data_IF_002826258012
#
_entry.id   IF_002826258012
#
_cell.length_a   1.000
_cell.length_b   1.000
_cell.length_c   1.000
_cell.angle_alpha   90.00
_cell.angle_beta   90.00
_cell.angle_gamma   90.00
#
_symmetry.space_group_name_H-M   'P 1'
#
loop_
_entity.id
_entity.type
_entity.pdbx_description
1 polymer ?
#
# COMPACT_ATOMS: atom_id res chain seq x y z
N UNK A 1 -41.56 -27.52 2.75
CA UNK A 1 -40.11 -27.83 2.44
C UNK A 1 -39.32 -26.20 1.51
N UNK A 2 -40.23 -25.84 1.12
CA UNK A 2 -39.38 -24.84 0.58
C UNK A 2 -39.11 -22.90 1.61
N UNK A 3 -39.86 -23.43 2.88
CA UNK A 3 -39.60 -22.16 3.39
C UNK A 3 -38.17 -22.19 4.15
N UNK A 4 -37.43 -23.50 4.58
CA UNK A 4 -36.77 -23.51 5.29
C UNK A 4 -35.11 -22.81 4.61
N UNK A 5 -34.97 -23.32 3.23
CA UNK A 5 -33.76 -22.97 2.12
C UNK A 5 -34.10 -21.44 1.70
N UNK A 6 -35.49 -21.00 1.68
CA UNK A 6 -35.14 -19.72 1.55
C UNK A 6 -34.63 -18.87 2.58
N UNK A 7 -34.63 -19.22 4.13
CA UNK A 7 -34.28 -18.70 5.64
C UNK A 7 -32.93 -18.82 5.68
N UNK A 8 -32.49 -19.89 5.54
CA UNK A 8 -31.14 -20.13 5.45
C UNK A 8 -29.94 -18.93 4.19
N UNK A 9 -30.25 -18.92 2.87
CA UNK A 9 -29.74 -18.61 1.87
C UNK A 9 -29.76 -16.81 2.38
N UNK A 10 -30.80 -16.15 2.98
CA UNK A 10 -30.76 -15.07 3.57
C UNK A 10 -30.32 -14.33 4.84
N UNK A 11 -29.92 -15.51 5.89
CA UNK A 11 -29.45 -15.86 7.09
C UNK A 11 -27.60 -15.51 6.65
N UNK A 12 -27.35 -16.95 5.38
CA UNK A 12 -25.79 -16.33 4.71
C UNK A 12 -25.54 -15.18 4.57
N UNK A 13 -26.76 -14.61 3.65
CA UNK A 13 -26.32 -13.78 3.02
C UNK A 13 -25.43 -12.23 3.78
N UNK A 14 -26.94 -12.40 4.77
CA UNK A 14 -26.58 -11.37 5.52
C UNK A 14 -25.50 -11.17 6.58
N UNK A 15 -24.91 -12.38 6.95
CA UNK A 15 -23.35 -12.32 7.42
C UNK A 15 -22.42 -11.72 6.87
N UNK A 16 -22.17 -12.54 5.53
CA UNK A 16 -21.37 -11.68 4.72
C UNK A 16 -21.48 -10.51 4.34
N UNK A 17 -22.57 -9.52 4.33
CA UNK A 17 -22.66 -8.27 3.91
C UNK A 17 -22.40 -7.44 4.88
N UNK A 18 -22.69 -8.12 6.51
CA UNK A 18 -21.94 -7.70 7.74
C UNK A 18 -20.36 -7.47 7.13
N UNK A 19 -19.97 -8.42 7.33
CA UNK A 19 -18.50 -8.66 7.01
C UNK A 19 -18.17 -7.83 6.37
N UNK A 20 -18.41 -7.81 5.27
CA UNK A 20 -17.91 -7.17 4.05
C UNK A 20 -17.83 -5.60 4.54
N UNK A 21 -19.20 -5.31 5.29
CA UNK A 21 -19.22 -3.46 5.90
C UNK A 21 -18.54 -2.82 6.84
N UNK A 22 -18.22 -4.31 7.66
CA UNK A 22 -17.34 -4.54 8.67
C UNK A 22 -15.80 -3.76 8.70
N UNK A 23 -15.61 -4.39 7.26
CA UNK A 23 -13.73 -4.19 6.86
C UNK A 23 -13.73 -3.28 6.51
N UNK A 24 -15.14 -2.69 5.63
CA UNK A 24 -14.91 -1.26 5.25
C UNK A 24 -14.96 -0.21 5.62
N UNK A 25 -15.84 -0.28 6.41
CA UNK A 25 -15.69 0.85 7.80
C UNK A 25 -14.71 0.64 8.46
N UNK A 26 -13.77 -0.23 9.19
CA UNK A 26 -12.82 -0.24 10.44
C UNK A 26 -11.78 0.07 9.17
N UNK A 27 -11.54 -0.49 7.89
CA UNK A 27 -10.76 0.25 7.01
C UNK A 27 -10.81 1.94 6.97
N UNK A 28 -11.93 2.60 6.84
CA UNK A 28 -12.40 4.16 6.56
C UNK A 28 -11.65 4.33 7.95
N UNK A 29 -12.09 4.10 9.10
CA UNK A 29 -12.04 4.80 10.44
C UNK A 29 -10.68 4.62 10.34
N UNK A 30 -9.78 3.76 9.61
CA UNK A 30 -8.49 3.38 10.52
C UNK A 30 -7.18 4.09 9.00
N UNK A 31 -8.16 4.24 8.22
CA UNK A 31 -7.35 5.50 7.41
C UNK A 31 -6.55 6.71 7.77
N UNK A 32 -6.41 7.63 6.62
CA UNK A 32 -6.33 9.09 6.52
C UNK A 32 -7.34 10.03 6.21
N UNK A 33 -9.02 8.82 6.17
CA UNK A 33 -9.98 9.73 6.03
C UNK A 33 -10.45 10.93 7.16
N UNK A 34 -10.61 10.26 8.31
CA UNK A 34 -10.69 10.90 9.06
C UNK A 34 -10.36 11.72 9.50
N UNK A 35 -9.12 11.73 9.19
CA UNK A 35 -7.77 12.92 9.32
C UNK A 35 -8.35 14.31 8.16
N UNK A 36 -8.62 13.80 7.08
CA UNK A 36 -8.69 14.88 5.83
C UNK A 36 -9.92 15.34 6.58
N UNK A 37 -11.14 14.40 6.83
CA UNK A 37 -12.23 15.64 7.50
C UNK A 37 -11.95 15.89 8.55
N UNK A 38 -11.39 15.68 9.38
CA UNK A 38 -10.99 16.85 10.47
C UNK A 38 -10.29 17.91 9.59
N UNK A 39 -9.36 17.86 8.83
CA UNK A 39 -8.44 19.36 8.91
C UNK A 39 -8.83 19.56 7.71
N UNK A 40 -9.37 19.34 6.49
CA UNK A 40 -9.70 19.88 5.28
C UNK A 40 -11.35 20.39 5.36
N UNK A 41 -12.27 19.60 6.25
CA UNK A 41 -13.93 20.43 6.30
C UNK A 41 -14.06 20.72 7.91
N UNK A 42 -13.37 20.69 8.87
CA UNK A 42 -13.76 21.02 10.37
C UNK A 42 -12.08 22.17 10.56
N UNK A 43 -11.82 22.01 10.06
CA UNK A 43 -10.16 23.11 10.27
C UNK A 43 -9.71 22.56 11.55
N UNK A 44 -9.51 21.49 12.23
CA UNK A 44 -8.94 20.71 13.03
C UNK A 44 -7.65 19.89 12.37
N UNK A 45 -7.11 20.45 13.09
CA UNK A 45 -5.22 19.23 12.47
C UNK A 45 -5.14 18.76 13.97
N UNK A 46 -4.99 17.17 13.46
CA UNK A 46 -5.20 16.46 14.49
C UNK A 46 -3.97 15.72 14.69
N UNK A 47 -2.72 16.19 13.87
CA UNK A 47 -1.20 16.01 13.99
C UNK A 47 -0.28 14.61 14.57
N UNK A 48 -0.38 14.60 15.75
CA UNK A 48 0.59 13.34 16.26
C UNK A 48 -0.44 12.34 17.13
N UNK A 49 -1.74 13.48 17.18
CA UNK A 49 -2.61 12.59 17.98
C UNK A 49 -3.89 11.62 16.91
N UNK A 50 -3.40 11.41 15.50
CA UNK A 50 -4.20 10.90 15.30
C UNK A 50 -3.67 9.17 15.38
N UNK A 51 -2.14 9.06 15.43
CA UNK A 51 -2.06 8.26 15.09
C UNK A 51 -2.18 7.33 16.39
N UNK A 52 -2.33 7.78 17.96
CA UNK A 52 -3.41 7.09 18.79
C UNK A 52 -4.50 6.93 19.01
N UNK A 53 -5.29 7.75 17.95
CA UNK A 53 -6.81 7.65 18.36
C UNK A 53 -6.73 5.90 17.14
N UNK A 54 -6.10 5.70 15.94
CA UNK A 54 -6.09 4.91 14.76
C UNK A 54 -5.70 3.72 15.55
N UNK A 55 -4.86 3.69 16.51
CA UNK A 55 -4.46 2.54 17.85
C UNK A 55 -5.68 2.52 18.48
N UNK A 56 -6.41 3.28 19.32
CA UNK A 56 -7.33 2.79 19.72
C UNK A 56 -8.70 1.98 18.97
N UNK A 57 -8.73 2.93 17.92
CA UNK A 57 -9.79 2.40 16.86
C UNK A 57 -9.78 0.73 16.65
N UNK A 58 -8.07 0.75 16.19
CA UNK A 58 -7.62 -1.26 16.33
C UNK A 58 -8.03 -1.75 17.13
N UNK A 59 -7.51 -0.98 18.63
CA UNK A 59 -7.80 -2.25 19.28
C UNK A 59 -9.26 -2.22 20.07
N UNK A 60 -10.08 -1.75 19.65
CA UNK A 60 -11.94 -1.59 19.59
C UNK A 60 -12.58 -2.38 18.63
N UNK A 61 -11.82 -2.51 17.61
CA UNK A 61 -11.92 -3.08 16.36
C UNK A 61 -11.46 -4.72 16.44
N UNK A 62 -10.32 -5.47 17.27
CA UNK A 62 -10.00 -6.21 17.52
C UNK A 62 -10.42 -7.00 18.61
N UNK A 63 -11.38 -6.30 19.34
CA UNK A 63 -11.78 -6.47 20.56
C UNK A 63 -13.12 -6.88 19.88
N UNK A 64 -14.14 -6.32 19.32
CA UNK A 64 -15.27 -6.66 18.62
C UNK A 64 -15.33 -7.82 18.21
N UNK A 65 -13.49 -8.56 17.54
CA UNK A 65 -13.78 -9.75 16.59
C UNK A 65 -13.74 -10.94 18.09
N UNK A 66 -13.74 -10.71 19.25
CA UNK A 66 -13.71 -11.55 20.05
C UNK A 66 -15.38 -11.71 20.83
N UNK A 67 -15.95 -10.50 20.86
CA UNK A 67 -17.11 -10.63 21.24
C UNK A 67 -18.32 -10.76 20.24
N UNK A 68 -18.04 -10.78 18.82
CA UNK A 68 -19.34 -10.47 17.89
C UNK A 68 -18.47 -11.61 17.08
N UNK A 69 -19.04 -13.18 17.07
CA UNK A 69 -19.17 -14.02 16.43
C UNK A 69 -18.65 -13.88 15.16
N UNK A 70 -20.06 -13.10 14.24
CA UNK A 70 -19.73 -12.43 12.37
C UNK A 70 -18.38 -12.11 12.48
N UNK A 71 -17.59 -11.19 13.56
CA UNK A 71 -16.58 -10.53 13.15
C UNK A 71 -15.28 -11.52 13.01
N UNK A 72 -15.40 -12.94 14.00
CA UNK A 72 -13.85 -13.51 13.85
C UNK A 72 -12.95 -13.19 12.39
N UNK A 73 -13.51 -14.11 11.51
CA UNK A 73 -12.98 -13.54 10.39
C UNK A 73 -12.44 -12.42 9.78
N UNK A 74 -12.31 -11.31 10.78
CA UNK A 74 -11.64 -10.36 10.50
C UNK A 74 -10.41 -9.98 11.45
N UNK A 75 -10.43 -10.66 12.47
CA UNK A 75 -9.45 -10.88 13.57
C UNK A 75 -7.98 -10.39 13.35
N UNK A 76 -7.66 -11.22 12.17
CA UNK A 76 -6.61 -11.07 11.35
C UNK A 76 -6.07 -9.75 10.71
N UNK A 77 -7.09 -9.40 9.70
CA UNK A 77 -6.85 -8.17 9.37
C UNK A 77 -6.81 -7.24 10.23
N UNK A 78 -8.08 -6.82 11.19
CA UNK A 78 -7.91 -5.29 11.95
C UNK A 78 -6.46 -5.87 13.15
N UNK A 79 -6.11 -7.63 12.94
CA UNK A 79 -4.84 -7.40 14.03
C UNK A 79 -3.61 -6.59 12.75
N UNK A 80 -3.34 -6.66 11.56
CA UNK A 80 -2.07 -6.21 10.68
C UNK A 80 -2.61 -4.77 10.84
N UNK A 81 -3.78 -3.90 10.64
CA UNK A 81 -3.85 -2.63 10.38
C UNK A 81 -3.43 -2.11 11.38
N UNK A 82 -3.75 -2.88 12.91
CA UNK A 82 -3.36 -1.75 13.70
C UNK A 82 -1.69 -2.50 14.11
N UNK A 83 -1.20 -3.12 13.56
CA UNK A 83 0.45 -3.80 14.06
C UNK A 83 1.15 -2.84 13.31
N UNK A 84 0.71 -2.33 12.10
CA UNK A 84 1.00 -1.13 10.92
C UNK A 84 0.95 0.31 11.88
N UNK A 85 0.23 0.66 12.51
CA UNK A 85 0.16 1.65 13.63
C UNK A 85 1.12 1.17 14.46
N UNK A 86 1.28 0.68 15.08
CA UNK A 86 2.05 0.12 16.67
C UNK A 86 3.47 0.24 15.79
N UNK A 87 3.77 -0.41 15.07
CA UNK A 87 4.89 -0.10 13.77
C UNK A 87 5.19 1.14 13.64
N UNK A 88 4.85 2.22 13.14
CA UNK A 88 5.04 3.68 13.19
C UNK A 88 5.15 4.29 14.49
N UNK A 89 4.37 4.10 15.60
CA UNK A 89 4.77 4.42 16.59
C UNK A 89 5.98 4.71 16.98
N UNK A 90 6.52 2.72 16.72
CA UNK A 90 7.85 2.33 17.20
C UNK A 90 8.89 3.35 16.34
N UNK A 91 8.69 3.06 15.07
CA UNK A 91 9.36 3.17 14.29
C UNK A 91 10.13 5.05 14.40
N UNK A 92 8.69 5.59 14.45
CA UNK A 92 8.83 7.46 15.05
C UNK A 92 10.09 7.84 16.41
N UNK A 93 9.36 7.01 17.25
CA UNK A 93 10.45 7.13 18.25
C UNK A 93 11.72 6.74 18.16
N UNK A 94 12.36 5.26 17.05
CA UNK A 94 13.25 5.10 16.81
C UNK A 94 14.12 6.62 15.71
N UNK A 95 13.57 6.58 14.71
CA UNK A 95 13.81 7.81 13.79
C UNK A 95 14.14 9.12 14.61
N UNK A 96 13.58 9.48 15.55
CA UNK A 96 13.72 11.09 16.59
C UNK A 96 14.46 10.77 17.88
N UNK A 97 15.09 9.33 17.70
CA UNK A 97 16.99 9.09 18.82
C UNK A 97 17.93 9.88 18.06
N UNK A 98 18.83 10.04 18.55
CA UNK A 98 19.68 11.50 18.16
C UNK A 98 20.66 10.23 17.51
N UNK A 99 20.75 9.11 17.61
CA UNK A 99 21.57 8.21 17.25
C UNK A 99 20.87 8.07 15.57
N UNK A 100 19.74 8.19 15.31
CA UNK A 100 19.56 8.00 13.76
C UNK A 100 19.29 9.12 12.80
N UNK A 101 19.19 10.44 13.94
CA UNK A 101 19.03 11.60 13.35
C UNK A 101 20.94 12.03 12.89
N UNK A 102 21.70 11.50 13.81
CA UNK A 102 23.26 11.68 13.55
C UNK A 102 23.69 11.09 12.19
N UNK A 103 23.31 9.95 11.40
CA UNK A 103 23.50 8.91 11.04
C UNK A 103 22.71 9.49 9.68
N UNK A 104 21.65 9.95 9.85
CA UNK A 104 19.80 10.39 8.42
C UNK A 104 19.56 11.64 8.43
N UNK A 105 19.84 12.17 9.38
CA UNK A 105 19.44 14.01 9.60
C UNK A 105 20.11 14.82 9.70
N UNK A 106 19.89 16.11 9.34
CA UNK A 106 20.21 17.29 10.14
C UNK A 106 20.53 18.03 8.16
N UNK A 107 20.58 19.36 8.22
CA UNK A 107 20.84 20.45 7.03
C UNK A 107 21.79 19.96 6.59
N UNK A 108 23.10 19.51 6.82
CA UNK A 108 24.27 19.19 5.70
C UNK A 108 24.49 17.14 5.42
N UNK A 109 23.36 17.05 5.78
CA UNK A 109 23.32 15.77 5.47
C UNK A 109 23.19 15.62 4.04
N UNK A 110 24.02 14.60 3.02
CA UNK A 110 23.60 14.42 1.66
C UNK A 110 22.21 14.04 1.37
N UNK A 111 21.76 14.28 0.55
CA UNK A 111 20.57 13.92 0.50
C UNK A 111 20.60 12.43 -0.06
N UNK A 112 20.73 11.78 -0.60
CA UNK A 112 20.81 10.11 -0.82
C UNK A 112 20.81 9.23 0.87
N UNK A 113 21.66 10.04 1.63
CA UNK A 113 21.63 9.14 2.74
C UNK A 113 20.31 9.38 3.68
N UNK A 114 19.92 11.06 3.83
CA UNK A 114 18.83 11.18 4.30
C UNK A 114 18.00 9.84 4.13
N UNK A 115 17.59 10.37 2.19
CA UNK A 115 16.33 9.66 1.81
C UNK A 115 16.62 8.17 1.95
N UNK A 116 18.12 7.55 1.86
CA UNK A 116 18.21 6.14 2.27
C UNK A 116 17.73 5.73 3.49
N UNK A 117 17.57 6.99 4.97
CA UNK A 117 16.97 6.24 5.84
C UNK A 117 15.49 6.81 6.03
N UNK A 118 15.18 7.56 5.71
CA UNK A 118 13.53 7.16 5.13
C UNK A 118 12.85 6.15 4.24
N UNK A 119 13.64 5.41 3.35
CA UNK A 119 12.92 4.26 2.65
C UNK A 119 13.23 3.12 3.28
N UNK A 120 14.43 3.36 4.31
CA UNK A 120 15.01 2.08 5.58
C UNK A 120 13.75 1.85 6.29
N UNK A 121 13.16 3.11 6.63
CA UNK A 121 11.60 2.84 7.70
C UNK A 121 10.74 2.56 7.11
N UNK A 122 10.45 2.58 5.81
CA UNK A 122 9.82 1.63 5.12
C UNK A 122 9.99 0.17 5.00
N UNK A 123 11.18 -0.24 4.73
CA UNK A 123 11.38 -1.54 4.62
C UNK A 123 11.39 -2.08 6.28
N UNK A 124 11.84 -1.83 7.06
CA UNK A 124 11.77 -1.96 8.33
C UNK A 124 10.39 -1.79 8.92
N UNK A 125 9.22 -1.17 8.06
CA UNK A 125 7.66 -1.38 8.57
C UNK A 125 7.60 -2.37 8.12
N UNK A 126 7.45 -2.86 6.81
CA UNK A 126 7.43 -4.08 5.68
C UNK A 126 7.98 -5.49 6.57
N UNK A 127 8.78 -5.56 6.86
CA UNK A 127 9.46 -6.38 8.03
C UNK A 127 8.99 -6.99 9.34
N UNK A 128 8.27 -5.30 10.30
CA UNK A 128 7.97 -5.90 11.17
C UNK A 128 6.03 -6.44 11.16
N UNK A 129 5.29 -6.01 9.61
CA UNK A 129 4.53 -6.78 9.22
C UNK A 129 4.38 -8.12 9.04
N UNK A 130 5.71 -8.44 8.19
CA UNK A 130 5.84 -9.85 7.49
C UNK A 130 6.05 -10.44 9.25
N UNK A 131 6.58 -10.38 10.06
CA UNK A 131 6.88 -10.77 11.35
C UNK A 131 5.64 -11.18 12.17
N UNK A 132 4.55 -10.32 12.05
CA UNK A 132 3.11 -10.04 12.51
C UNK A 132 2.80 -11.30 11.82
N UNK A 133 2.65 -11.24 10.30
CA UNK A 133 2.18 -12.41 9.99
C UNK A 133 2.15 -13.94 10.03
N UNK A 134 3.55 -14.14 10.21
CA UNK A 134 4.80 -15.20 10.07
C UNK A 134 3.96 -15.85 11.71
N UNK A 135 4.21 -14.61 12.46
CA UNK A 135 3.91 -15.20 14.26
C UNK A 135 2.39 -15.28 14.73
N UNK A 136 1.68 -14.94 13.13
CA UNK A 136 0.00 -15.25 13.21
C UNK A 136 0.19 -16.81 12.46
N UNK A 137 0.89 -17.67 12.18
CA UNK A 137 1.00 -18.74 11.34
C UNK A 137 0.92 -18.81 10.05
N UNK A 138 1.02 -17.42 9.72
CA UNK A 138 0.90 -17.77 7.89
C UNK A 138 2.04 -17.89 7.61
N UNK A 139 1.83 -18.79 6.14
CA UNK A 139 3.21 -19.09 5.59
C UNK A 139 3.90 -18.26 4.64
N UNK A 140 4.75 -18.34 3.54
CA UNK A 140 5.48 -17.35 2.79
C UNK A 140 4.46 -17.24 1.84
N UNK A 141 3.82 -18.00 1.30
CA UNK A 141 2.71 -18.50 0.35
C UNK A 141 1.39 -17.80 0.80
N UNK A 142 1.36 -17.56 2.29
CA UNK A 142 -0.06 -17.23 2.44
C UNK A 142 -0.15 -15.34 2.59
N UNK A 143 1.09 -15.04 2.53
CA UNK A 143 1.44 -14.04 2.56
C UNK A 143 2.04 -12.97 0.90
N UNK A 144 1.88 -14.00 -0.02
CA UNK A 144 2.47 -13.80 -1.75
C UNK A 144 3.89 -13.29 -1.68
N UNK A 145 4.51 -13.84 -0.10
CA UNK A 145 6.10 -13.99 -0.36
C UNK A 145 7.09 -15.00 -1.23
N UNK A 146 6.40 -14.95 -2.97
CA UNK A 146 6.72 -15.53 -3.29
C UNK A 146 6.94 -15.18 -4.75
N UNK A 147 7.82 -15.56 -6.09
CA UNK A 147 7.87 -15.06 -7.21
C UNK A 147 6.31 -15.35 -7.87
N UNK A 148 5.30 -15.99 -7.63
CA UNK A 148 4.19 -15.62 -8.64
C UNK A 148 4.82 -15.95 -9.96
N UNK A 149 2.70 -16.58 -10.51
CA UNK A 149 2.97 -17.06 -11.89
C UNK A 149 2.72 -16.18 -12.87
N UNK A 150 3.57 -14.76 -13.06
CA UNK A 150 3.80 -14.41 -14.18
C UNK A 150 3.39 -14.17 -15.60
N UNK A 151 3.09 -15.74 -15.95
CA UNK A 151 2.31 -15.82 -16.97
C UNK A 151 0.83 -16.07 -16.43
N UNK A 152 0.10 -15.92 -15.56
CA UNK A 152 -1.26 -15.72 -15.27
C UNK A 152 -1.73 -14.71 -16.06
N UNK A 153 -3.13 -15.04 -16.16
CA UNK A 153 -3.79 -14.72 -17.65
C UNK A 153 -4.67 -13.42 -17.05
N UNK A 154 -4.52 -11.88 -17.04
CA UNK A 154 -5.15 -10.84 -16.91
C UNK A 154 -6.63 -10.59 -17.29
N UNK A 155 -7.16 -11.51 -18.09
CA UNK A 155 -9.04 -11.43 -18.39
C UNK A 155 -8.56 -10.54 -20.18
N UNK A 156 -7.49 -9.30 -19.84
CA UNK A 156 -7.97 -8.92 -21.39
C UNK A 156 -6.96 -9.51 -22.42
N UNK A 157 -7.94 -9.38 -23.77
CA UNK A 157 -7.99 -9.59 -25.02
C UNK A 157 -7.10 -8.33 -26.24
N UNK A 158 -6.02 -8.89 -26.94
CA UNK A 158 -5.93 -8.57 -28.23
C UNK A 158 -7.31 -7.97 -29.09
N UNK A 159 -7.69 -6.84 -29.89
CA UNK A 159 -8.73 -7.24 -30.90
C UNK A 159 -8.75 -8.00 -31.53
N UNK A 160 -9.00 -8.83 -32.28
CA UNK A 160 -8.95 -9.90 -33.15
C UNK A 160 -8.18 -11.53 -32.10
N UNK A 161 -8.00 -11.38 -31.26
CA UNK A 161 -7.88 -12.58 -30.28
C UNK A 161 -8.14 -13.12 -29.52
N UNK A 162 -8.09 -14.17 -29.24
CA UNK A 162 -9.35 -15.09 -28.10
C UNK A 162 -8.54 -15.93 -27.56
N UNK A 163 -7.01 -15.79 -27.24
CA UNK A 163 -6.07 -15.60 -26.09
C UNK A 163 -5.85 -14.66 -25.15
N UNK A 164 -6.55 -14.65 -23.87
CA UNK A 164 -5.76 -13.21 -22.80
C UNK A 164 -4.26 -12.90 -22.55
N UNK A 165 -3.62 -11.92 -22.08
CA UNK A 165 -2.76 -11.57 -22.05
C UNK A 165 -2.13 -11.85 -20.97
N UNK A 166 -0.64 -12.33 -20.69
CA UNK A 166 -0.58 -12.79 -19.77
C UNK A 166 -0.26 -11.38 -18.53
N UNK A 167 0.14 -11.18 -17.04
CA UNK A 167 0.42 -10.21 -16.32
C UNK A 167 2.04 -10.00 -16.88
N UNK A 168 2.94 -10.94 -17.62
CA UNK A 168 3.98 -10.34 -17.69
C UNK A 168 4.24 -9.48 -18.56
N UNK A 169 3.01 -9.35 -19.81
CA UNK A 169 3.06 -8.13 -21.08
C UNK A 169 2.30 -6.86 -20.29
N UNK A 170 0.92 -7.15 -19.84
CA UNK A 170 0.14 -6.20 -19.30
C UNK A 170 0.56 -5.48 -17.84
N UNK A 171 1.26 -5.85 -17.32
CA UNK A 171 1.53 -5.75 -16.24
C UNK A 171 3.07 -4.53 -16.18
N UNK A 172 4.02 -4.67 -17.24
CA UNK A 172 5.08 -4.48 -17.72
C UNK A 172 4.63 -3.12 -18.67
N UNK A 173 4.05 -3.42 -19.65
CA UNK A 173 3.43 -2.48 -20.35
C UNK A 173 3.16 -0.79 -19.20
N UNK A 174 1.77 -1.45 -18.78
CA UNK A 174 0.96 -0.75 -17.66
C UNK A 174 2.03 0.08 -16.81
N UNK A 175 3.24 -0.57 -16.29
CA UNK A 175 4.27 0.08 -15.39
C UNK A 175 4.93 1.35 -16.14
N UNK A 176 5.82 0.92 -17.17
CA UNK A 176 6.25 2.09 -18.23
C UNK A 176 5.32 2.73 -18.74
N UNK A 177 4.28 2.88 -19.23
CA UNK A 177 3.39 4.03 -19.38
C UNK A 177 3.25 4.65 -18.08
N UNK A 178 2.95 3.99 -17.08
CA UNK A 178 2.27 4.93 -15.56
C UNK A 178 3.91 5.61 -15.47
N UNK A 179 4.86 5.06 -15.26
CA UNK A 179 5.76 5.89 -15.33
C UNK A 179 6.05 7.06 -15.73
N UNK A 180 6.32 6.60 -17.72
CA UNK A 180 6.30 7.76 -18.61
C UNK A 180 5.43 8.97 -18.22
N UNK A 181 3.89 8.69 -18.11
CA UNK A 181 3.12 9.38 -17.77
C UNK A 181 3.01 10.45 -16.47
N UNK A 182 3.45 9.59 -15.41
CA UNK A 182 3.97 10.75 -13.90
C UNK A 182 5.36 11.29 -14.11
N UNK A 183 6.36 10.59 -14.91
CA UNK A 183 7.78 10.95 -15.18
C UNK A 183 7.61 12.69 -15.41
N UNK A 184 6.65 12.73 -16.87
CA UNK A 184 6.18 13.36 -18.13
C UNK A 184 5.60 14.61 -16.68
N UNK A 185 4.11 14.24 -16.48
CA UNK A 185 3.26 15.01 -15.78
C UNK A 185 4.26 15.84 -14.33
N UNK A 186 5.12 15.04 -13.80
CA UNK A 186 5.94 15.65 -12.62
C UNK A 186 6.73 16.80 -13.31
N UNK A 187 7.31 16.58 -14.47
CA UNK A 187 8.13 17.71 -14.92
C UNK A 187 7.50 18.61 -15.30
N UNK A 188 6.12 18.54 -15.61
CA UNK A 188 5.40 19.83 -16.42
C UNK A 188 4.59 20.25 -15.03
N UNK A 189 4.70 20.00 -13.82
CA UNK A 189 4.03 20.78 -12.57
C UNK A 189 5.77 21.51 -11.87
N UNK A 190 6.49 20.76 -12.07
CA UNK A 190 7.52 21.96 -11.39
C UNK A 190 9.14 21.77 -12.88
N UNK A 191 8.85 22.47 -13.40
CA UNK A 191 9.54 23.26 -14.86
C UNK A 191 11.43 23.15 -14.21
N UNK A 192 12.34 22.33 -13.60
CA UNK A 192 13.25 22.75 -13.08
C UNK A 192 14.37 23.04 -14.02
N UNK A 193 15.83 23.40 -13.44
CA UNK A 193 16.38 23.83 -14.69
C UNK A 193 16.73 22.59 -15.62
N UNK A 194 17.64 22.92 -16.84
CA UNK A 194 17.97 20.75 -17.82
C UNK A 194 18.40 20.46 -16.76
N UNK A 195 17.89 19.31 -16.76
CA UNK A 195 18.67 17.74 -16.50
C UNK A 195 20.37 17.86 -16.67
N UNK A 196 21.00 17.85 -15.40
CA UNK A 196 22.67 17.43 -15.56
C UNK A 196 22.28 15.78 -15.71
N UNK A 197 23.02 15.17 -16.65
CA UNK A 197 22.78 13.76 -17.21
C UNK A 197 24.18 12.95 -16.26
N UNK A 198 25.15 13.78 -16.25
CA UNK A 198 26.51 13.35 -15.34
C UNK A 198 25.45 13.00 -14.26
N UNK A 199 24.95 13.63 -13.40
CA UNK A 199 24.54 13.26 -11.49
C UNK A 199 23.51 12.47 -11.70
N UNK A 200 22.60 12.57 -12.65
CA UNK A 200 21.86 11.53 -12.66
C UNK A 200 22.08 10.43 -12.82
N UNK A 201 23.29 9.69 -14.16
CA UNK A 201 24.14 8.86 -13.84
C UNK A 201 24.57 7.94 -12.69
N UNK A 202 25.51 9.14 -11.96
CA UNK A 202 25.64 8.88 -10.55
C UNK A 202 24.83 8.51 -9.64
N UNK A 203 23.46 8.90 -9.24
CA UNK A 203 22.65 8.53 -8.93
C UNK A 203 21.98 7.64 -9.00
N UNK A 204 21.88 7.51 -10.30
CA UNK A 204 21.09 6.07 -10.77
C UNK A 204 21.12 4.58 -9.73
N UNK A 205 22.00 4.37 -9.47
CA UNK A 205 21.93 3.21 -8.09
C UNK A 205 21.62 3.44 -7.14
N UNK A 206 21.51 4.66 -6.23
CA UNK A 206 20.87 4.83 -5.44
C UNK A 206 19.09 5.27 -5.58
N UNK A 207 18.94 5.77 -6.67
CA UNK A 207 17.77 5.69 -7.05
C UNK A 207 16.52 4.26 -7.50
N UNK A 208 17.38 3.47 -8.02
CA UNK A 208 17.07 2.70 -8.47
C UNK A 208 17.01 1.60 -6.97
N UNK A 209 17.83 1.77 -6.20
CA UNK A 209 17.99 1.21 -4.78
C UNK A 209 16.95 1.55 -3.96
N UNK A 210 16.06 2.95 -4.19
CA UNK A 210 15.53 3.66 -3.19
C UNK A 210 14.27 2.90 -4.09
N UNK A 211 13.89 3.00 -5.13
CA UNK A 211 12.68 2.70 -5.89
C UNK A 211 12.36 1.18 -5.05
N UNK A 212 13.09 0.60 -5.32
CA UNK A 212 13.28 -1.32 -4.72
C UNK A 212 12.99 -1.04 -3.00
N UNK A 213 13.68 -0.54 -2.53
CA UNK A 213 13.62 -0.10 -1.23
C UNK A 213 11.53 0.07 -0.75
N UNK A 214 11.18 1.31 -1.85
CA UNK A 214 9.69 1.76 -1.43
C UNK A 214 8.98 0.66 -1.88
N UNK A 215 8.96 0.49 -3.12
CA UNK A 215 8.37 -0.98 -3.94
C UNK A 215 8.05 -1.90 -2.75
N UNK A 216 9.09 -2.36 -2.85
CA UNK A 216 9.20 -3.54 -1.51
C UNK A 216 8.45 -3.96 -0.46
N UNK A 217 8.73 -2.25 0.28
CA UNK A 217 8.19 -1.90 1.64
C UNK A 217 6.76 -1.69 1.67
N UNK A 218 5.92 -0.91 0.78
CA UNK A 218 4.80 -0.56 0.48
C UNK A 218 3.85 -1.81 -0.01
N UNK A 219 4.49 -2.32 -1.13
CA UNK A 219 3.19 -4.06 -1.35
C UNK A 219 3.47 -4.69 0.02
N UNK A 220 4.53 -4.93 0.46
CA UNK A 220 4.42 -5.89 1.83
C UNK A 220 3.87 -5.31 2.58
N UNK A 221 3.71 -4.21 3.27
CA UNK A 221 2.73 -3.13 4.38
C UNK A 221 1.42 -3.00 4.08
N UNK A 222 1.32 -2.52 2.89
CA UNK A 222 -0.26 -2.15 2.37
C UNK A 222 -0.64 -2.98 1.73
N UNK A 223 -0.01 -3.82 1.11
CA UNK A 223 -1.34 -4.58 -0.16
C UNK A 223 -1.08 -6.37 0.46
N UNK A 224 -0.05 -6.70 0.22
CA UNK A 224 0.43 -8.58 0.63
C UNK A 224 -0.08 -8.73 2.21
N UNK A 225 0.14 -7.80 2.95
CA UNK A 225 -0.13 -7.93 4.24
C UNK A 225 -1.53 -7.73 4.45
N UNK A 226 -2.54 -6.94 4.32
CA UNK A 226 -3.90 -7.18 4.53
C UNK A 226 -4.88 -7.84 3.58
N UNK A 227 -4.60 -7.92 2.42
CA UNK A 227 -4.67 -8.80 1.17
C UNK A 227 -4.72 -10.13 1.45
N UNK A 228 -3.69 -10.98 2.24
CA UNK A 228 -3.35 -11.84 2.74
C UNK A 228 -4.61 -12.64 3.59
N UNK A 229 -5.32 -11.32 4.58
CA UNK A 229 -6.62 -11.97 5.27
C UNK A 229 -7.73 -11.33 5.30
N UNK A 230 -7.89 -10.94 3.78
CA UNK A 230 -9.18 -10.25 3.69
C UNK A 230 -9.68 -10.71 1.90
N UNK A 231 -8.79 -11.17 1.52
CA UNK A 231 -9.48 -11.59 0.01
C UNK A 231 -10.08 -13.18 -0.06
N UNK A 232 -9.79 -13.94 0.77
CA UNK A 232 -10.33 -15.28 1.12
C UNK A 232 -11.98 -14.73 1.93
N UNK A 233 -11.94 -13.74 2.78
CA UNK A 233 -13.08 -13.05 3.98
C UNK A 233 -13.86 -12.70 3.04
N UNK A 234 -13.45 -11.61 2.51
CA UNK A 234 -14.70 -10.58 1.50
C UNK A 234 -15.24 -10.56 0.36
N UNK A 235 -14.03 -11.72 -0.42
CA UNK A 235 -13.51 -11.75 -2.20
C UNK A 235 -12.65 -10.88 -2.33
N UNK A 236 -11.85 -11.32 -3.96
CA UNK A 236 -10.75 -10.77 -4.38
C UNK A 236 -10.92 -8.94 -4.51
N UNK A 237 -12.49 -8.99 -5.39
CA UNK A 237 -12.94 -7.48 -5.63
C UNK A 237 -13.03 -6.62 -4.58
N UNK A 238 -13.54 -7.25 -3.49
CA UNK A 238 -13.59 -6.61 -1.92
C UNK A 238 -12.20 -5.91 -1.79
N UNK A 239 -11.62 -7.16 -1.61
CA UNK A 239 -10.15 -7.35 -0.74
C UNK A 239 -9.20 -6.09 -1.78
N UNK A 240 -8.84 -6.00 -2.86
CA UNK A 240 -8.56 -5.17 -3.68
C UNK A 240 -8.67 -3.80 -3.75
N UNK A 241 -10.21 -3.55 -4.12
CA UNK A 241 -10.49 -2.24 -3.84
C UNK A 241 -10.18 -1.44 -2.68
N UNK A 242 -10.67 -2.13 -1.54
CA UNK A 242 -10.62 -1.70 -0.16
C UNK A 242 -9.10 -1.69 0.30
N UNK A 243 -8.32 -2.28 -0.06
CA UNK A 243 -6.71 -2.20 0.16
C UNK A 243 -6.25 -1.40 -1.13
N UNK A 244 -6.65 -0.61 -1.76
CA UNK A 244 -6.46 0.23 -3.26
C UNK A 244 -6.76 1.58 -2.56
N UNK A 245 -8.10 2.02 -2.21
CA UNK A 245 -8.81 2.58 -1.26
C UNK A 245 -7.89 3.14 -0.39
N UNK A 246 -7.53 2.61 0.40
CA UNK A 246 -7.01 2.45 1.86
C UNK A 246 -5.45 3.25 1.46
N UNK A 247 -4.80 2.69 0.32
CA UNK A 247 -3.24 3.34 0.23
C UNK A 247 -3.18 4.81 -0.36
N UNK A 248 -4.73 4.57 -1.60
CA UNK A 248 -4.98 5.92 -2.16
C UNK A 248 -4.90 7.09 -1.16
N UNK A 249 -5.80 6.88 -0.37
CA UNK A 249 -6.01 7.96 1.11
C UNK A 249 -5.08 8.07 1.83
N UNK A 250 -3.95 7.10 2.08
CA UNK A 250 -2.48 7.27 2.67
C UNK A 250 -1.79 8.33 1.73
N UNK A 251 -2.12 8.52 0.62
CA UNK A 251 -1.16 9.20 -0.56
C UNK A 251 -2.11 10.83 -0.49
N UNK A 252 -3.00 10.88 0.38
CA UNK A 252 -3.27 12.77 0.01
C UNK A 252 -2.74 13.46 0.82
N UNK A 253 -1.99 13.69 1.58
CA UNK A 253 -0.79 14.06 2.76
C UNK A 253 0.50 13.94 2.62
N UNK A 254 1.67 14.07 1.86
CA UNK A 254 3.07 13.41 1.70
C UNK A 254 3.01 12.61 0.35
N UNK A 255 2.01 12.41 -0.12
CA UNK A 255 2.29 11.78 -1.85
C UNK A 255 2.80 12.42 -2.44
N UNK A 256 3.68 11.81 -3.72
CA UNK A 256 3.87 12.38 -5.14
C UNK A 256 3.57 11.72 -5.94
N UNK A 257 2.31 12.23 -6.77
CA UNK A 257 1.44 13.83 -6.55
C UNK A 257 0.83 13.25 -5.05
N UNK A 258 0.51 14.56 -4.54
CA UNK A 258 -0.39 14.48 -3.13
C UNK A 258 -2.13 15.22 -3.45
N UNK A 259 -2.63 15.14 -2.63
CA UNK A 259 -4.07 15.70 -2.69
C UNK A 259 -4.78 14.97 -3.22
N UNK A 260 -6.15 15.36 -3.29
CA UNK A 260 -7.26 14.60 -3.96
C UNK A 260 -7.03 13.55 -5.49
N UNK A 261 -6.32 14.17 -6.03
CA UNK A 261 -5.76 13.84 -7.40
C UNK A 261 -4.33 12.71 -7.10
N UNK A 262 -3.49 13.16 -6.10
CA UNK A 262 -2.61 11.84 -5.78
C UNK A 262 -3.37 10.56 -4.92
N UNK A 263 -4.65 10.93 -4.06
CA UNK A 263 -5.32 9.97 -3.83
C UNK A 263 -5.72 8.91 -4.90
N UNK A 264 -6.45 9.79 -5.43
CA UNK A 264 -7.12 8.68 -6.74
C UNK A 264 -6.00 7.89 -7.53
N UNK A 265 -5.28 8.84 -8.13
CA UNK A 265 -3.99 7.82 -8.82
C UNK A 265 -3.23 6.69 -8.44
N UNK A 266 -2.73 7.18 -6.87
CA UNK A 266 -2.45 6.04 -5.90
C UNK A 266 -3.25 5.16 -5.87
N UNK A 267 -4.53 5.54 -5.77
CA UNK A 267 -5.71 4.30 -5.65
C UNK A 267 -5.80 3.11 -6.69
N UNK A 268 -6.21 3.48 -7.87
CA UNK A 268 -6.17 2.81 -9.34
C UNK A 268 -4.64 2.23 -9.37
N UNK A 269 -3.41 2.50 -9.07
CA UNK A 269 -2.39 2.34 -9.44
C UNK A 269 -2.40 1.23 -8.40
N UNK A 270 -3.14 0.92 -6.87
CA UNK A 270 -3.32 -0.11 -5.97
C UNK A 270 -4.34 -1.27 -6.64
N UNK A 271 -4.98 -0.56 -7.45
CA UNK A 271 -6.39 -1.51 -7.77
C UNK A 271 -5.53 -2.60 -8.87
N UNK A 272 -4.55 -2.29 -9.65
CA UNK A 272 -3.54 -2.84 -10.22
C UNK A 272 -2.40 -3.62 -9.99
N UNK A 273 -1.68 -3.28 -8.85
CA UNK A 273 -1.06 -4.04 -8.46
C UNK A 273 -1.61 -4.80 -7.28
N UNK A 274 -2.69 -4.58 -6.95
CA UNK A 274 -3.68 -5.53 -5.78
C UNK A 274 -4.33 -6.62 -6.92
N UNK A 275 -4.54 -6.34 -8.13
CA UNK A 275 -4.54 -7.49 -8.92
C UNK A 275 -3.91 -8.35 -8.70
N UNK A 276 -2.90 -7.67 -10.13
CA UNK A 276 -1.32 -8.14 -10.33
C UNK A 276 -0.69 -9.49 -8.97
N UNK A 277 -1.21 -9.05 -8.04
CA UNK A 277 -0.66 -9.63 -6.45
C UNK A 277 -1.79 -10.83 -6.95
N UNK A 278 -2.89 -10.98 -6.73
CA UNK A 278 -3.60 -12.30 -6.25
C UNK A 278 -3.51 -12.62 -7.33
N UNK A 279 -3.51 -12.37 -8.69
CA UNK A 279 -3.76 -13.15 -9.95
C UNK A 279 -2.71 -13.90 -10.36
N UNK A 280 -1.14 -13.71 -10.12
CA UNK A 280 -0.19 -14.59 -10.17
C UNK A 280 0.23 -14.98 -8.34
N UNK A 281 -0.28 -14.77 -7.85
CA UNK A 281 0.05 -15.48 -6.23
C UNK A 281 1.58 -15.28 -5.70
N UNK A 282 1.95 -14.15 -6.14
CA UNK A 282 3.24 -13.10 -5.87
C UNK A 282 3.07 -11.83 -5.62
N UNK A 283 4.32 -11.63 -5.02
CA UNK A 283 4.71 -10.38 -4.56
C UNK A 283 5.78 -9.75 -5.50
N UNK A 284 6.87 -10.50 -6.19
CA UNK A 284 7.14 -10.36 -6.95
C UNK A 284 7.18 -8.91 -8.23
N UNK A 285 6.46 -9.65 -9.10
CA UNK A 285 5.36 -8.68 -10.33
C UNK A 285 4.80 -7.41 -9.76
N UNK A 286 4.29 -7.02 -8.94
CA UNK A 286 3.95 -5.75 -8.22
C UNK A 286 4.84 -5.50 -7.96
N UNK A 287 6.10 -5.50 -7.47
CA UNK A 287 7.23 -4.82 -6.52
C UNK A 287 7.90 -4.48 -7.83
N UNK A 288 8.07 -4.97 -9.26
CA UNK A 288 8.96 -4.73 -10.25
C UNK A 288 8.11 -3.59 -10.71
N UNK A 289 6.74 -3.70 -10.96
CA UNK A 289 6.16 -2.66 -11.47
C UNK A 289 5.66 -1.46 -10.78
N UNK A 290 5.67 -2.06 -9.28
CA UNK A 290 5.76 -0.60 -8.30
C UNK A 290 7.39 0.22 -8.90
N UNK A 291 8.22 -0.77 -8.65
CA UNK A 291 9.86 -0.20 -8.42
C UNK A 291 10.26 0.93 -10.08
N UNK A 292 9.50 0.70 -11.42
CA UNK A 292 9.62 1.10 -12.47
C UNK A 292 8.85 2.46 -12.63
N UNK A 293 7.98 2.28 -11.62
CA UNK A 293 6.97 3.68 -11.31
C UNK A 293 7.73 4.04 -10.63
N UNK A 294 8.28 3.88 -9.85
CA UNK A 294 8.26 4.81 -8.39
C UNK A 294 10.15 5.39 -9.34
N UNK A 295 11.13 4.88 -9.83
CA UNK A 295 12.25 4.91 -10.76
C UNK A 295 12.25 6.74 -11.21
N UNK A 296 10.51 6.65 -11.80
CA UNK A 296 10.27 7.89 -12.35
C UNK A 296 10.15 9.29 -11.32
N UNK A 297 9.45 8.99 -10.43
CA UNK A 297 9.42 9.18 -9.30
C UNK A 297 10.38 10.21 -8.51
N UNK A 298 11.58 9.06 -8.63
CA UNK A 298 12.42 9.18 -7.52
C UNK A 298 14.20 9.85 -8.51
N UNK A 299 13.74 9.60 -10.32
CA UNK A 299 14.82 10.61 -10.10
C UNK A 299 14.31 11.86 -10.51
N UNK A 300 12.92 12.51 -11.24
CA UNK A 300 12.41 13.56 -10.40
C UNK A 300 12.82 14.56 -9.00
N UNK A 301 12.99 13.55 -8.17
CA UNK A 301 13.44 14.03 -6.67
C UNK A 301 14.87 13.90 -6.50
N UNK A 302 15.38 13.62 -7.51
CA UNK A 302 17.29 13.22 -7.37
C UNK A 302 17.04 14.15 -8.59
N UNK A 303 16.44 14.78 -8.87
CA UNK A 303 16.87 15.95 -10.08
C UNK A 303 16.81 17.47 -9.55
N UNK A 304 15.87 17.36 -8.46
CA UNK A 304 15.03 18.53 -7.47
C UNK A 304 16.09 18.64 -6.49
N UNK A 305 16.58 17.66 -5.88
CA UNK A 305 17.76 17.66 -4.50
C UNK A 305 18.53 18.47 -4.29
N UNK A 306 19.05 18.88 -5.36
CA UNK A 306 20.75 19.23 -5.83
C UNK A 306 20.48 20.69 -6.47
#
# INVERSE_FOLDING_TARGET
>A
MNHTLSSEKNVVSSGKQTIVLMAWGGMLLLSRLPQIIAQEFLGVDLGPQMLWLWLAVGAVLIAGTFVWATLRPLRGYFGVLTALYAATVALNALTGTAVWQGWFGGTETAWALSFFGERLGVVLLALVVMGVLLLMGQSRRDIFLEKGNWRARTGLHLPGRTKTLSWAIVGLAAAFVLALLLGWGLTQMNPGPALDWQQLLWLAPFVLLFALMNAFGEEMAFRAGPLSQLWAVIGENQAVWLTAVWFGLGHYYGGIPSGPMGAALSGLLGVLLGKAMLETRGIALPVLMHLIIDTAIYLFLASTAV
#
